data_IF_644500704881
#
_entry.id   IF_644500704881
#
_cell.length_a   1.000
_cell.length_b   1.000
_cell.length_c   1.000
_cell.angle_alpha   90.00
_cell.angle_beta   90.00
_cell.angle_gamma   90.00
#
_symmetry.space_group_name_H-M   'P 1'
#
loop_
_entity.id
_entity.type
_entity.pdbx_description
1 polymer ?
#
# COMPACT_ATOMS: atom_id res chain seq x y z
N UNK A 1 37.58 17.17 -5.60
CA UNK A 1 38.47 15.90 -4.88
C UNK A 1 36.77 15.43 -3.83
N UNK A 2 35.88 14.49 -4.50
CA UNK A 2 34.72 14.29 -3.70
C UNK A 2 35.07 13.03 -2.95
N UNK A 3 34.75 12.80 -2.00
CA UNK A 3 35.00 11.70 -0.93
C UNK A 3 34.96 10.79 -0.65
N UNK A 4 36.15 9.31 -1.13
CA UNK A 4 35.63 7.99 -1.63
C UNK A 4 34.79 7.62 -0.92
N UNK A 5 35.00 7.96 0.55
CA UNK A 5 34.05 6.90 1.63
C UNK A 5 32.87 6.38 1.99
N UNK A 6 32.06 7.34 1.04
CA UNK A 6 30.25 7.36 0.95
C UNK A 6 29.97 6.06 0.34
N UNK A 7 31.39 5.43 -0.62
CA UNK A 7 30.85 4.27 -1.55
C UNK A 7 30.82 2.54 -0.45
N UNK A 8 31.45 2.67 0.81
CA UNK A 8 31.84 1.35 1.31
C UNK A 8 30.98 0.76 1.80
N UNK A 9 29.43 1.49 2.25
CA UNK A 9 27.84 1.01 2.73
C UNK A 9 27.50 0.33 1.63
N UNK A 10 27.45 0.46 0.58
CA UNK A 10 26.75 -0.05 -0.29
C UNK A 10 26.69 -1.39 -1.36
N UNK A 11 27.22 -2.26 -0.60
CA UNK A 11 27.53 -3.90 -0.68
C UNK A 11 26.72 -5.14 -0.02
N UNK A 12 26.04 -4.91 0.90
CA UNK A 12 25.06 -5.97 1.52
C UNK A 12 23.88 -5.62 1.03
N UNK A 13 23.22 -4.43 0.65
CA UNK A 13 21.73 -4.53 0.42
C UNK A 13 21.36 -3.80 -0.97
N UNK A 14 22.10 -3.98 -2.04
CA UNK A 14 22.13 -3.80 -3.09
C UNK A 14 20.82 -4.88 -3.75
N UNK A 15 20.39 -5.85 -3.71
CA UNK A 15 19.71 -7.02 -4.04
C UNK A 15 18.26 -6.57 -3.45
N UNK A 16 18.32 -6.29 -2.21
CA UNK A 16 17.52 -5.84 -1.46
C UNK A 16 16.03 -4.44 -1.61
N UNK A 17 16.90 -3.42 -2.63
CA UNK A 17 16.38 -2.49 -2.97
C UNK A 17 15.79 -2.28 -4.44
N UNK A 18 16.03 -3.40 -5.56
CA UNK A 18 15.22 -3.78 -6.90
C UNK A 18 14.45 -4.31 -6.03
N UNK A 19 14.22 -5.26 -5.14
CA UNK A 19 13.16 -6.48 -4.79
C UNK A 19 12.30 -5.60 -4.11
N UNK A 20 12.37 -4.52 -3.35
CA UNK A 20 11.56 -4.01 -2.60
C UNK A 20 10.60 -2.85 -3.46
N UNK A 21 11.61 -2.12 -4.72
CA UNK A 21 10.60 -1.65 -5.46
C UNK A 21 9.77 -2.40 -5.77
N UNK A 22 9.85 -3.33 -6.85
CA UNK A 22 9.41 -4.15 -7.47
C UNK A 22 8.18 -4.67 -6.77
N UNK A 23 8.15 -4.93 -5.44
CA UNK A 23 7.12 -5.50 -4.72
C UNK A 23 5.99 -4.16 -4.14
N UNK A 24 6.40 -3.06 -3.86
CA UNK A 24 6.07 -1.90 -3.71
C UNK A 24 5.13 -1.50 -5.05
N UNK A 25 5.82 -1.74 -5.91
CA UNK A 25 5.07 -0.82 -7.69
C UNK A 25 4.31 -1.90 -8.01
N UNK A 26 4.96 -3.04 -7.90
CA UNK A 26 3.80 -3.99 -8.56
C UNK A 26 2.75 -5.18 -7.71
N UNK A 27 3.58 -5.55 -6.55
CA UNK A 27 2.29 -6.63 -5.67
C UNK A 27 1.25 -5.75 -4.83
N UNK A 28 1.62 -4.33 -4.64
CA UNK A 28 1.08 -3.50 -3.85
C UNK A 28 -0.62 -3.51 -4.72
N UNK A 29 -0.41 -3.30 -5.87
CA UNK A 29 -1.24 -2.51 -6.80
C UNK A 29 -2.02 -3.63 -7.46
N UNK A 30 -2.16 -5.25 -7.56
CA UNK A 30 -2.97 -5.64 -7.50
C UNK A 30 -3.62 -6.77 -7.12
N UNK A 31 -3.42 -6.36 -5.47
CA UNK A 31 -4.24 -6.86 -4.18
C UNK A 31 -3.83 -8.68 -4.50
N UNK A 32 -3.04 -9.01 -4.83
CA UNK A 32 -2.53 -10.02 -4.94
C UNK A 32 -2.66 -11.23 -3.88
N UNK A 33 -2.76 -10.41 -2.36
CA UNK A 33 -3.06 -11.67 -1.44
C UNK A 33 -4.37 -12.57 -1.15
N UNK A 34 -5.31 -11.64 -2.21
CA UNK A 34 -6.41 -12.60 -2.99
C UNK A 34 -6.09 -13.73 -4.06
N UNK A 35 -4.94 -13.60 -4.58
CA UNK A 35 -4.87 -14.14 -5.66
C UNK A 35 -4.38 -15.89 -4.68
N UNK A 36 -5.23 -17.03 -4.95
CA UNK A 36 -4.74 -18.63 -4.46
C UNK A 36 -3.65 -18.84 -5.17
N UNK A 37 -2.15 -18.97 -4.27
CA UNK A 37 -0.82 -19.45 -4.60
C UNK A 37 0.08 -18.33 -5.68
N UNK A 38 -0.11 -17.32 -5.34
CA UNK A 38 0.52 -15.91 -5.40
C UNK A 38 1.80 -16.06 -4.70
N UNK A 39 1.56 -16.54 -3.12
CA UNK A 39 2.49 -16.30 -2.08
C UNK A 39 3.96 -17.85 -2.86
N UNK A 40 3.75 -18.54 -3.43
CA UNK A 40 4.73 -19.37 -3.79
C UNK A 40 5.00 -19.21 -5.31
N UNK A 41 4.34 -18.02 -5.84
CA UNK A 41 5.37 -17.34 -7.11
C UNK A 41 5.94 -16.09 -6.13
N UNK A 42 5.85 -15.77 -5.30
CA UNK A 42 6.79 -15.14 -4.92
C UNK A 42 7.71 -15.79 -3.90
N UNK A 43 7.51 -16.48 -3.11
CA UNK A 43 8.89 -17.62 -2.73
C UNK A 43 9.65 -17.66 -3.90
N UNK A 44 9.10 -18.32 -4.87
CA UNK A 44 9.97 -18.46 -6.14
C UNK A 44 10.49 -17.99 -6.73
N UNK A 45 9.96 -16.41 -6.85
CA UNK A 45 10.66 -14.96 -7.59
C UNK A 45 12.27 -14.65 -6.53
N UNK A 46 11.53 -14.41 -5.02
CA UNK A 46 12.19 -14.11 -3.97
C UNK A 46 12.83 -14.57 -2.54
N UNK A 47 13.94 -15.88 -3.07
CA UNK A 47 13.43 -16.57 -2.02
C UNK A 47 14.41 -16.27 -1.13
N UNK A 48 14.18 -16.16 0.41
CA UNK A 48 14.67 -15.74 1.87
C UNK A 48 14.24 -14.22 2.09
N UNK A 49 13.48 -13.56 1.42
CA UNK A 49 13.24 -12.17 1.54
C UNK A 49 11.67 -12.19 2.39
N UNK A 50 12.09 -11.32 3.84
CA UNK A 50 10.55 -11.53 4.76
C UNK A 50 10.12 -9.74 4.37
N UNK A 51 9.01 -10.13 4.03
CA UNK A 51 8.03 -8.92 3.48
C UNK A 51 7.74 -8.30 4.88
N UNK A 52 7.97 -6.53 5.20
CA UNK A 52 8.20 -5.90 5.77
C UNK A 52 6.51 -5.35 5.72
N UNK A 53 5.63 -5.80 7.13
CA UNK A 53 4.89 -5.63 7.96
C UNK A 53 4.58 -4.15 7.81
N UNK A 54 3.78 -3.18 7.37
CA UNK A 54 3.21 -2.14 7.76
C UNK A 54 2.03 -1.70 8.51
N UNK A 55 2.43 -0.96 9.43
CA UNK A 55 1.20 -0.28 10.34
C UNK A 55 0.55 0.66 10.17
N UNK A 56 -0.54 0.89 9.99
CA UNK A 56 -1.41 1.87 9.60
C UNK A 56 -2.69 2.01 10.90
N UNK A 57 -2.41 1.28 11.25
CA UNK A 57 -3.12 1.71 12.80
C UNK A 57 -3.96 2.99 13.54
N UNK A 58 -2.93 4.09 13.13
CA UNK A 58 -3.68 6.04 13.20
C UNK A 58 -4.44 5.89 12.18
N UNK A 59 -3.84 5.88 10.78
CA UNK A 59 -5.25 6.10 9.69
C UNK A 59 -6.22 5.55 9.53
N UNK A 60 -5.89 3.91 10.16
CA UNK A 60 -7.02 3.29 9.91
C UNK A 60 -8.37 3.22 10.86
N UNK A 61 -7.72 3.44 12.15
CA UNK A 61 -9.03 4.78 13.16
C UNK A 61 -9.60 5.96 12.98
N UNK A 62 -8.72 6.85 12.17
CA UNK A 62 -8.87 7.87 11.88
C UNK A 62 -10.15 7.91 10.28
N UNK A 63 -10.11 6.84 9.68
CA UNK A 63 -10.66 6.45 8.66
C UNK A 63 -12.12 5.60 9.48
N UNK A 64 -12.35 4.92 10.22
CA UNK A 64 -13.25 4.52 11.57
C UNK A 64 -14.02 5.44 11.47
N UNK A 65 -12.92 6.14 12.23
CA UNK A 65 -14.28 7.63 12.80
C UNK A 65 -14.63 8.17 11.87
N UNK A 66 -13.85 8.74 10.86
CA UNK A 66 -15.01 9.56 9.93
C UNK A 66 -15.93 8.63 9.35
N UNK A 67 -16.07 7.37 8.87
CA UNK A 67 -17.04 6.30 8.41
C UNK A 67 -18.20 6.50 9.83
N UNK A 68 -17.92 6.32 11.05
CA UNK A 68 -19.06 6.47 11.98
C UNK A 68 -19.72 7.74 12.19
N UNK A 69 -18.68 9.08 12.00
CA UNK A 69 -19.34 10.14 11.55
C UNK A 69 -20.62 10.90 10.71
N UNK A 70 -20.08 9.73 9.44
CA UNK A 70 -20.96 10.09 8.13
C UNK A 70 -22.27 9.18 8.48
N UNK A 71 -22.34 8.15 9.31
CA UNK A 71 -23.27 7.24 9.92
C UNK A 71 -23.14 5.75 8.98
N UNK A 72 -22.04 6.10 8.33
CA UNK A 72 -21.48 4.19 7.61
C UNK A 72 -21.19 3.27 8.11
N UNK A 73 -21.98 2.38 7.89
CA UNK A 73 -21.18 0.95 7.89
C UNK A 73 -19.87 0.43 7.83
N UNK A 74 -18.94 0.73 8.93
CA UNK A 74 -17.63 0.14 8.79
C UNK A 74 -17.05 -1.17 8.19
N UNK A 75 -16.84 -1.42 7.33
CA UNK A 75 -16.53 -2.67 6.39
C UNK A 75 -15.34 -2.70 6.37
N UNK A 76 -14.29 -4.10 6.69
CA UNK A 76 -12.60 -3.40 6.72
C UNK A 76 -12.25 -4.04 5.29
N UNK A 77 -13.20 -4.75 4.36
CA UNK A 77 -13.03 -4.45 3.15
C UNK A 77 -12.73 -2.71 2.54
N UNK A 78 -14.13 -1.94 2.60
CA UNK A 78 -13.47 -0.39 2.72
C UNK A 78 -12.40 0.39 3.18
N UNK A 79 -12.37 -0.12 4.32
CA UNK A 79 -11.32 0.71 5.12
C UNK A 79 -9.98 0.41 4.33
N UNK A 80 -9.50 -0.65 4.36
CA UNK A 80 -8.23 -1.56 3.26
C UNK A 80 -7.97 -1.06 1.74
N UNK A 81 -9.60 -0.61 1.64
CA UNK A 81 -9.60 0.17 -0.19
C UNK A 81 -9.30 1.81 0.16
N UNK A 82 -9.28 2.34 1.24
CA UNK A 82 -8.82 3.75 1.71
C UNK A 82 -7.04 4.03 1.84
N UNK A 83 -7.00 3.00 2.72
CA UNK A 83 -5.70 2.95 2.98
C UNK A 83 -4.72 2.28 1.19
N UNK A 84 -5.39 1.31 0.65
CA UNK A 84 -4.58 0.51 -0.12
C UNK A 84 -4.79 1.84 -1.57
N UNK A 85 -5.78 3.22 -1.78
CA UNK A 85 -5.60 4.48 -2.45
C UNK A 85 -5.00 5.42 -1.71
N UNK A 86 -4.58 6.00 -0.35
CA UNK A 86 -3.33 6.36 0.06
C UNK A 86 -1.82 6.11 0.11
N UNK A 87 -1.22 4.42 -0.12
CA UNK A 87 -0.37 3.84 -0.81
C UNK A 87 -0.26 4.45 -2.26
N UNK A 88 -1.28 4.03 -2.60
CA UNK A 88 -1.39 4.52 -4.52
C UNK A 88 -0.56 5.95 -4.77
N UNK A 89 -1.58 6.72 -3.84
CA UNK A 89 -1.21 8.40 -3.54
C UNK A 89 0.34 8.78 -3.35
N UNK A 90 0.92 8.03 -2.69
CA UNK A 90 2.25 8.24 -2.06
C UNK A 90 3.46 8.55 -3.35
N UNK A 91 3.27 6.70 -4.32
CA UNK A 91 3.63 6.62 -5.13
C UNK A 91 3.47 7.38 -6.28
N UNK A 92 2.61 7.50 -6.50
CA UNK A 92 1.83 8.42 -7.86
C UNK A 92 0.99 9.36 -7.55
N UNK A 93 1.09 10.40 -8.73
CA UNK A 93 0.30 11.52 -8.61
C UNK A 93 -0.89 11.42 -9.61
N UNK A 94 -0.91 10.33 -10.40
CA UNK A 94 -2.54 9.77 -10.80
C UNK A 94 -3.02 8.42 -10.15
N UNK A 95 -4.26 8.44 -10.30
CA UNK A 95 -5.11 7.23 -9.53
C UNK A 95 -6.34 7.36 -9.86
N UNK A 96 -6.86 5.88 -10.24
CA UNK A 96 -8.12 5.96 -11.06
C UNK A 96 -9.01 4.76 -10.12
N UNK A 97 -10.26 5.18 -9.46
CA UNK A 97 -10.92 4.39 -8.67
C UNK A 97 -11.88 3.37 -9.97
N UNK A 98 -11.87 2.55 -9.89
CA UNK A 98 -12.78 1.47 -11.02
C UNK A 98 -13.16 0.72 -10.68
N UNK A 99 -14.79 0.42 -10.95
CA UNK A 99 -15.76 -0.71 -10.19
C UNK A 99 -17.38 0.57 -10.25
N UNK A 100 -18.09 -0.42 -10.44
CA UNK A 100 -19.89 -0.73 -10.98
C UNK A 100 -20.15 0.97 -9.94
N UNK A 101 -21.19 1.54 -10.47
CA UNK A 101 -22.33 2.48 -9.95
C UNK A 101 -22.42 2.24 -8.51
N UNK A 102 -22.49 3.52 -7.81
CA UNK A 102 -22.90 2.75 -6.31
C UNK A 102 -21.83 2.10 -5.48
N UNK A 103 -20.48 1.31 -5.73
CA UNK A 103 -19.85 0.75 -5.22
C UNK A 103 -18.93 1.63 -4.28
N UNK A 104 -19.52 2.54 -3.52
CA UNK A 104 -18.90 3.12 -2.58
C UNK A 104 -17.57 4.25 -2.64
N UNK A 105 -17.10 4.12 -4.45
CA UNK A 105 -15.79 4.91 -4.77
C UNK A 105 -15.35 6.56 -4.36
N UNK A 106 -16.36 7.06 -4.74
CA UNK A 106 -16.84 8.64 -4.07
C UNK A 106 -16.30 8.59 -2.55
N UNK A 107 -17.07 7.44 -1.78
CA UNK A 107 -16.89 7.18 -0.31
C UNK A 107 -15.60 7.41 0.27
N UNK A 108 -14.58 6.13 -0.22
CA UNK A 108 -13.17 5.90 -0.17
C UNK A 108 -12.41 7.92 -0.69
N UNK A 109 -12.20 7.82 -1.72
CA UNK A 109 -11.98 9.19 -1.79
C UNK A 109 -12.17 10.07 -0.85
N UNK A 110 -13.47 10.48 -0.64
CA UNK A 110 -13.60 11.61 0.77
C UNK A 110 -13.51 11.00 1.95
N UNK A 111 -13.35 9.95 2.52
CA UNK A 111 -13.55 9.56 3.69
C UNK A 111 -11.04 9.56 4.01
N UNK A 112 -10.73 9.17 2.82
CA UNK A 112 -9.37 9.28 2.64
C UNK A 112 -8.78 11.28 2.93
N UNK A 113 -10.02 12.15 2.17
CA UNK A 113 -9.30 13.26 2.37
C UNK A 113 -9.73 13.77 3.96
N UNK A 114 -11.07 13.22 4.08
CA UNK A 114 -11.04 13.88 5.61
C UNK A 114 -10.66 13.36 6.83
N UNK A 115 -9.55 11.65 6.85
CA UNK A 115 -9.21 11.29 7.17
C UNK A 115 -8.01 11.59 7.54
N UNK A 116 -7.27 12.41 6.88
CA UNK A 116 -5.94 12.98 5.99
C UNK A 116 -5.70 14.91 6.68
N UNK A 117 -7.00 15.26 6.93
CA UNK A 117 -7.14 16.56 7.71
C UNK A 117 -7.40 16.24 9.57
#
# INVERSE_FOLDING_TARGET
>A
MVDESLRSTHQSNDAFIPVRIVWELFMKQRQINYVPGSEGILSDLFPGIELPVEDYGVLYHAIEFVLMEWNFQTVAAQISKVIQLYETMIVRWGVMLVGPTGGGKSVILKSLDRALT
#
